data_IF_268961160853
#
_entry.id   IF_268961160853
#
_cell.length_a   1.000
_cell.length_b   1.000
_cell.length_c   1.000
_cell.angle_alpha   90.00
_cell.angle_beta   90.00
_cell.angle_gamma   90.00
#
_symmetry.space_group_name_H-M   'P 1'
#
loop_
_entity.id
_entity.type
_entity.pdbx_description
1 polymer ?
#
# COMPACT_ATOMS: atom_id res chain seq x y z
N UNK A 1 9.52 -3.74 31.44
CA UNK A 1 9.56 -2.69 30.67
C UNK A 1 9.93 -3.16 29.27
N UNK A 2 10.57 -4.52 29.42
CA UNK A 2 11.33 -4.12 27.66
C UNK A 2 10.35 -5.27 26.90
N UNK A 3 9.25 -5.81 27.38
CA UNK A 3 8.53 -6.71 26.16
C UNK A 3 7.94 -5.71 25.59
N UNK A 4 6.50 -5.10 26.17
CA UNK A 4 5.99 -4.70 25.31
C UNK A 4 6.58 -3.48 24.18
N UNK A 5 8.09 -2.73 25.05
CA UNK A 5 8.35 -2.00 23.96
C UNK A 5 9.10 -2.62 22.87
N UNK A 6 9.53 -3.61 22.74
CA UNK A 6 10.05 -5.10 22.54
C UNK A 6 9.24 -5.37 20.99
N UNK A 7 8.35 -5.88 21.53
CA UNK A 7 7.31 -5.93 20.22
C UNK A 7 7.03 -4.11 19.29
N UNK A 8 6.79 -3.32 19.91
CA UNK A 8 6.53 -2.49 19.12
C UNK A 8 8.02 -1.93 18.53
N UNK A 9 8.88 -2.15 18.90
CA UNK A 9 10.17 -1.63 18.38
C UNK A 9 10.69 -2.88 17.10
N UNK A 10 10.12 -4.31 17.26
CA UNK A 10 10.07 -4.88 16.49
C UNK A 10 9.46 -4.40 14.99
N UNK A 11 8.18 -3.78 15.14
CA UNK A 11 7.53 -3.68 14.20
C UNK A 11 8.01 -2.53 13.94
N UNK A 12 8.17 -1.51 14.44
CA UNK A 12 9.13 0.16 14.05
C UNK A 12 10.41 -0.24 13.38
N UNK A 13 11.17 -1.55 13.68
CA UNK A 13 12.22 -1.50 13.00
C UNK A 13 12.30 -2.08 11.96
N UNK A 14 11.40 -3.22 11.38
CA UNK A 14 10.95 -3.78 10.22
C UNK A 14 10.44 -2.91 9.23
N UNK A 15 9.41 -1.31 9.69
CA UNK A 15 9.44 -0.63 9.04
C UNK A 15 10.41 0.33 8.87
N UNK A 16 11.31 0.66 9.19
CA UNK A 16 12.26 1.61 9.67
C UNK A 16 13.42 1.00 8.76
N UNK A 17 14.15 0.14 8.61
CA UNK A 17 14.75 -0.89 7.47
C UNK A 17 13.99 -1.00 5.96
N UNK A 18 12.72 -0.79 6.33
CA UNK A 18 11.76 -1.27 4.76
C UNK A 18 12.01 0.69 4.21
N UNK A 19 12.32 1.40 5.05
CA UNK A 19 12.34 3.00 4.59
C UNK A 19 13.39 3.19 4.33
N UNK A 20 14.82 2.36 4.88
CA UNK A 20 15.83 2.68 4.49
C UNK A 20 16.16 2.36 3.22
N UNK A 21 15.77 1.07 2.81
CA UNK A 21 16.00 0.36 1.88
C UNK A 21 15.57 1.04 0.78
N UNK A 22 14.10 0.88 0.70
CA UNK A 22 13.42 2.10 -0.02
C UNK A 22 13.32 1.61 -1.19
N UNK A 23 13.29 0.27 -1.50
CA UNK A 23 12.71 -0.49 -2.49
C UNK A 23 11.36 -1.68 -2.35
N UNK A 24 10.70 -1.80 -3.92
CA UNK A 24 9.63 -2.57 -3.68
C UNK A 24 9.63 -4.23 -3.12
N UNK A 25 11.35 -4.44 -3.23
CA UNK A 25 11.20 -6.30 -2.20
C UNK A 25 10.95 -5.38 -0.29
N UNK A 26 11.47 -4.39 0.02
CA UNK A 26 11.44 -4.22 1.45
C UNK A 26 9.83 -3.99 1.47
N UNK A 27 9.11 -3.43 0.66
CA UNK A 27 8.04 -2.85 0.81
C UNK A 27 6.61 -4.22 0.90
N UNK A 28 7.33 -5.37 0.00
CA UNK A 28 6.30 -6.62 0.13
C UNK A 28 7.17 -7.30 1.27
N UNK A 29 7.85 -7.36 1.97
CA UNK A 29 8.29 -8.07 3.16
C UNK A 29 7.23 -7.51 4.32
N UNK A 30 7.20 -6.07 4.28
CA UNK A 30 6.13 -5.20 5.22
C UNK A 30 4.91 -6.17 4.89
N UNK A 31 4.06 -5.71 3.99
CA UNK A 31 3.23 -6.68 3.17
C UNK A 31 2.65 -7.54 4.02
N UNK A 32 3.80 -8.54 3.65
CA UNK A 32 3.54 -9.93 3.79
C UNK A 32 3.30 -10.37 5.21
N UNK A 33 4.32 -9.79 6.04
CA UNK A 33 4.62 -9.66 7.49
C UNK A 33 3.41 -9.04 8.24
N UNK A 34 2.76 -8.19 7.81
CA UNK A 34 1.15 -7.23 8.37
C UNK A 34 0.02 -8.82 8.17
N UNK A 35 0.31 -8.82 7.01
CA UNK A 35 -1.22 -9.79 6.47
C UNK A 35 -0.96 -11.29 7.38
N UNK A 36 0.73 -11.50 7.19
CA UNK A 36 0.71 -13.30 8.17
C UNK A 36 0.55 -12.93 9.28
N UNK A 37 0.56 -11.84 9.98
CA UNK A 37 -0.38 -11.80 11.47
C UNK A 37 -1.47 -11.02 11.56
N UNK A 38 -2.15 -11.04 10.35
CA UNK A 38 -3.38 -10.51 10.87
C UNK A 38 -4.13 -11.51 10.69
N UNK A 39 -5.09 -11.24 11.99
CA UNK A 39 -6.24 -12.31 11.77
C UNK A 39 -7.88 -12.31 10.93
N UNK A 40 -7.71 -10.76 10.20
CA UNK A 40 -8.72 -10.63 9.37
C UNK A 40 -8.57 -10.51 8.07
N UNK A 41 -7.48 -10.86 7.27
CA UNK A 41 -7.08 -10.62 5.94
C UNK A 41 -5.80 -11.67 5.37
N UNK A 42 -6.56 -12.21 4.31
CA UNK A 42 -5.59 -12.88 3.44
C UNK A 42 -5.19 -12.77 2.46
N UNK A 43 -4.10 -12.64 2.17
CA UNK A 43 -2.96 -12.68 0.86
C UNK A 43 -3.32 -13.63 -0.34
N UNK A 44 -3.83 -12.88 -1.11
CA UNK A 44 -4.43 -13.54 -2.77
C UNK A 44 -3.53 -13.95 -3.96
N UNK A 45 -3.43 -12.66 -4.14
CA UNK A 45 -2.61 -12.23 -5.29
C UNK A 45 -1.66 -10.73 -5.15
N UNK A 46 -0.36 -10.79 -5.56
CA UNK A 46 -0.29 -9.70 -5.56
C UNK A 46 -0.23 -9.16 -7.01
N UNK A 47 -0.67 -7.94 -7.23
CA UNK A 47 -1.20 -7.00 -8.13
C UNK A 47 -0.26 -6.27 -9.01
N UNK A 48 1.06 -5.64 -7.99
CA UNK A 48 1.83 -4.93 -8.73
C UNK A 48 2.27 -3.52 -7.94
N UNK A 49 3.34 -3.58 -8.44
CA UNK A 49 4.04 -2.64 -7.30
C UNK A 49 5.41 -2.17 -8.23
N UNK A 50 5.73 -0.90 -7.49
CA UNK A 50 6.53 0.43 -8.69
C UNK A 50 6.96 1.04 -7.44
N UNK A 51 8.28 1.53 -8.11
CA UNK A 51 8.81 2.80 -7.61
C UNK A 51 9.04 4.19 -8.49
N UNK A 52 8.91 4.97 -8.09
CA UNK A 52 8.06 5.92 -8.90
C UNK A 52 8.77 6.82 -8.22
N UNK A 53 9.05 8.45 -9.51
CA UNK A 53 9.65 10.10 -8.64
C UNK A 53 8.24 10.86 -9.51
N UNK A 54 7.31 10.91 -10.86
CA UNK A 54 6.53 11.01 -10.75
C UNK A 54 5.47 10.32 -10.81
N UNK A 55 4.07 11.15 -11.70
CA UNK A 55 3.17 10.39 -11.88
C UNK A 55 3.24 8.95 -12.72
N UNK A 56 2.67 8.00 -12.16
CA UNK A 56 2.57 6.98 -12.76
C UNK A 56 1.38 5.78 -12.57
N UNK A 57 1.41 4.68 -13.11
CA UNK A 57 0.66 3.41 -12.93
C UNK A 57 1.32 2.22 -12.38
N UNK A 58 0.23 1.65 -11.80
CA UNK A 58 0.72 0.45 -11.73
C UNK A 58 -0.59 -0.48 -11.92
N UNK A 59 -0.14 -1.18 -13.01
CA UNK A 59 -0.98 -2.28 -13.87
C UNK A 59 -1.34 -3.28 -12.94
N UNK A 60 -2.58 -3.87 -13.07
CA UNK A 60 -2.49 -5.19 -12.56
C UNK A 60 -2.33 -6.33 -12.66
N UNK A 61 -1.82 -7.33 -12.28
CA UNK A 61 -1.44 -8.49 -13.26
C UNK A 61 -2.64 -9.43 -13.06
N UNK A 62 -3.71 -9.17 -12.60
CA UNK A 62 -4.93 -10.10 -12.67
C UNK A 62 -6.06 -9.08 -12.45
N UNK A 63 -6.97 -9.90 -12.59
CA UNK A 63 -8.50 -9.02 -12.74
C UNK A 63 -8.68 -9.74 -10.63
N UNK A 64 -9.23 -8.71 -10.23
CA UNK A 64 -9.78 -9.06 -8.40
C UNK A 64 -11.21 -9.58 -8.57
N UNK A 65 -11.24 -10.37 -7.48
CA UNK A 65 -12.61 -11.06 -7.94
C UNK A 65 -13.20 -10.02 -6.79
N UNK A 66 -14.75 -9.61 -7.07
CA UNK A 66 -15.07 -8.72 -6.60
C UNK A 66 -15.34 -9.36 -4.79
N UNK A 67 -15.71 -10.24 -4.60
CA UNK A 67 -15.93 -10.08 -3.20
C UNK A 67 -14.62 -10.50 -2.26
N UNK A 68 -12.94 -10.28 -2.94
CA UNK A 68 -12.26 -9.66 -2.47
C UNK A 68 -12.02 -8.03 -2.01
N UNK A 69 -10.84 -7.85 -1.66
CA UNK A 69 -10.33 -6.55 -1.49
C UNK A 69 -9.22 -6.34 -1.35
N UNK A 70 -8.96 -4.74 -2.19
CA UNK A 70 -7.66 -4.44 -2.48
C UNK A 70 -6.81 -4.25 -1.15
N UNK A 71 -5.24 -4.59 -1.37
CA UNK A 71 -5.02 -3.77 -0.18
C UNK A 71 -3.46 -3.19 -0.65
N UNK A 72 -3.25 -2.15 -0.49
CA UNK A 72 -2.07 -1.03 -0.96
C UNK A 72 -1.44 -0.66 0.00
N UNK A 73 -0.41 -0.52 0.05
CA UNK A 73 0.62 -0.29 0.59
C UNK A 73 1.30 1.03 -0.04
N UNK A 74 1.96 1.98 0.63
CA UNK A 74 3.10 2.72 -0.11
C UNK A 74 3.94 3.26 0.98
N UNK A 75 4.78 3.93 0.71
CA UNK A 75 5.46 4.65 1.31
C UNK A 75 6.43 5.75 0.72
N UNK A 76 6.75 7.30 1.17
CA UNK A 76 7.25 7.98 0.45
C UNK A 76 8.75 8.37 0.99
N UNK A 77 9.66 9.20 0.35
CA UNK A 77 10.71 9.92 0.84
C UNK A 77 10.44 11.04 1.61
N UNK A 78 11.25 10.76 2.82
CA UNK A 78 10.54 11.94 3.54
C UNK A 78 10.78 13.52 3.20
N UNK A 79 9.71 14.28 2.91
CA UNK A 79 9.85 15.78 2.54
C UNK A 79 8.74 16.71 2.93
N UNK A 80 9.26 18.15 3.31
CA UNK A 80 8.07 18.54 4.11
C UNK A 80 7.06 18.70 3.17
N UNK A 81 6.98 18.91 1.87
CA UNK A 81 5.90 19.46 1.56
C UNK A 81 5.69 17.86 0.15
N UNK A 82 5.10 17.02 0.25
CA UNK A 82 5.04 16.25 -0.87
C UNK A 82 3.92 15.65 -1.08
N UNK A 83 3.11 16.42 -1.65
CA UNK A 83 1.33 15.59 -1.61
C UNK A 83 1.51 14.62 -2.96
N UNK A 84 0.46 13.41 -2.62
CA UNK A 84 0.48 12.77 -3.68
C UNK A 84 -0.81 11.97 -3.39
N UNK A 85 -1.60 11.46 -4.31
CA UNK A 85 -2.47 10.47 -4.25
C UNK A 85 -2.85 9.31 -4.66
N UNK A 86 -3.38 8.28 -4.47
CA UNK A 86 -3.41 7.11 -5.15
C UNK A 86 -5.04 7.10 -5.33
N UNK A 87 -5.19 6.71 -6.57
CA UNK A 87 -6.74 6.91 -7.39
C UNK A 87 -6.97 5.48 -7.87
N UNK A 88 -8.04 5.00 -7.82
CA UNK A 88 -8.37 4.22 -9.16
C UNK A 88 -10.01 4.65 -9.38
N UNK A 89 -10.01 4.13 -10.69
CA UNK A 89 -11.12 4.48 -11.52
C UNK A 89 -12.21 3.63 -11.53
N UNK A 90 -13.65 4.11 -11.74
CA UNK A 90 -14.92 3.65 -11.42
C UNK A 90 -15.40 4.24 -12.99
N UNK A 91 -15.78 3.46 -13.69
CA UNK A 91 -16.44 4.14 -14.60
C UNK A 91 -16.31 5.57 -15.56
N UNK A 92 -14.76 5.16 -15.53
CA UNK A 92 -13.80 6.25 -16.21
C UNK A 92 -13.94 7.46 -15.12
N UNK A 93 -14.25 7.01 -14.26
CA UNK A 93 -14.05 8.57 -13.13
C UNK A 93 -13.18 7.93 -11.74
N UNK A 94 -12.29 9.08 -11.69
CA UNK A 94 -11.19 8.84 -10.64
C UNK A 94 -12.14 8.79 -9.39
N UNK A 95 -11.12 7.86 -8.61
CA UNK A 95 -11.92 8.21 -7.13
C UNK A 95 -10.62 8.12 -5.88
N UNK A 96 -10.40 8.95 -5.72
CA UNK A 96 -9.27 8.99 -4.59
C UNK A 96 -8.98 7.54 -3.19
N UNK A 97 -8.27 6.81 -3.35
CA UNK A 97 -8.18 5.59 -2.28
C UNK A 97 -7.40 6.25 -0.95
N UNK A 98 -6.75 7.11 -1.22
CA UNK A 98 -5.19 7.85 -0.36
C UNK A 98 -5.04 8.80 -0.68
N UNK A 99 -5.17 9.90 0.03
CA UNK A 99 -3.85 11.57 -0.30
C UNK A 99 -2.98 11.94 1.10
N UNK A 100 -1.93 11.99 0.51
CA UNK A 100 -0.49 12.34 1.82
C UNK A 100 -0.58 13.76 1.20
N UNK A 101 -0.82 15.04 2.03
CA UNK A 101 0.03 15.89 1.82
C UNK A 101 1.82 16.18 2.25
N UNK A 102 2.04 15.23 2.76
CA UNK A 102 3.70 15.36 3.39
C UNK A 102 4.15 14.37 3.73
N UNK A 103 5.24 13.89 3.72
CA UNK A 103 5.84 12.71 4.01
C UNK A 103 7.20 13.06 5.27
N UNK A 104 6.41 12.80 6.40
CA UNK A 104 7.14 13.59 7.55
C UNK A 104 7.71 12.81 8.28
N UNK A 105 7.33 11.17 8.17
CA UNK A 105 8.57 10.56 8.82
C UNK A 105 8.45 9.29 8.13
N UNK A 106 9.06 8.05 8.61
CA UNK A 106 9.47 6.44 8.06
C UNK A 106 7.97 5.79 7.62
N UNK A 107 7.20 6.33 7.69
CA UNK A 107 5.79 6.05 7.53
C UNK A 107 5.80 4.95 6.67
N UNK A 108 4.91 3.81 6.64
CA UNK A 108 4.41 2.84 5.74
C UNK A 108 3.31 2.92 5.81
N UNK A 109 2.32 3.30 4.54
CA UNK A 109 0.73 3.30 4.76
C UNK A 109 0.26 2.33 4.57
N UNK A 110 -1.01 1.73 4.46
CA UNK A 110 -1.89 0.84 4.71
C UNK A 110 -3.03 1.29 4.30
N UNK A 111 -3.60 0.60 3.05
CA UNK A 111 -4.95 0.97 3.10
C UNK A 111 -5.53 0.09 2.30
N UNK A 112 -7.09 -0.59 2.69
CA UNK A 112 -7.66 -2.04 2.22
C UNK A 112 -8.96 -1.14 2.11
N UNK A 113 -9.81 -1.65 0.29
CA UNK A 113 -10.97 -1.58 -0.11
C UNK A 113 -12.00 -2.00 -0.67
N UNK A 114 -13.12 -2.42 -0.50
CA UNK A 114 -13.69 -3.50 -1.25
C UNK A 114 -13.68 -3.46 -2.70
N UNK A 115 -13.30 -4.26 -3.19
CA UNK A 115 -13.06 -4.84 -4.95
C UNK A 115 -14.26 -4.67 -5.50
N UNK A 116 -15.27 -4.43 -5.21
CA UNK A 116 -16.72 -4.36 -5.57
C UNK A 116 -17.35 -2.98 -6.00
N UNK A 117 -16.30 -1.81 -5.38
CA UNK A 117 -16.59 -0.67 -5.34
C UNK A 117 -15.81 -0.18 -7.00
N UNK A 118 -14.92 -1.03 -7.08
CA UNK A 118 -14.40 -0.76 -8.79
C UNK A 118 -13.94 -1.89 -9.05
N UNK A 119 -15.08 -2.49 -9.86
CA UNK A 119 -15.37 -3.82 -10.99
C UNK A 119 -14.88 -3.97 -11.90
N UNK A 120 -14.02 -2.59 -12.64
CA UNK A 120 -13.47 -2.47 -13.28
C UNK A 120 -12.12 -1.90 -13.71
N UNK A 121 -11.84 -1.66 -12.04
CA UNK A 121 -10.19 -0.85 -12.30
C UNK A 121 -9.35 -1.86 -12.76
N UNK A 122 -8.00 -1.82 -13.65
CA UNK A 122 -7.14 -2.55 -13.88
C UNK A 122 -5.94 -1.94 -13.85
N UNK A 123 -5.62 -0.59 -13.02
CA UNK A 123 -4.30 -0.21 -12.62
C UNK A 123 -4.88 0.68 -11.49
N UNK A 124 -3.74 1.33 -10.55
CA UNK A 124 -3.75 2.28 -9.98
C UNK A 124 -2.86 3.34 -10.19
N UNK A 125 -3.86 4.19 -10.43
CA UNK A 125 -2.81 5.39 -10.44
C UNK A 125 -2.24 6.46 -9.38
N UNK A 126 -1.41 7.08 -9.86
CA UNK A 126 -0.35 7.71 -9.09
C UNK A 126 0.07 9.17 -9.17
N UNK A 127 -0.67 10.13 -8.80
CA UNK A 127 -0.57 11.43 -8.90
C UNK A 127 0.06 11.86 -7.65
N UNK A 128 1.84 12.24 -8.10
CA UNK A 128 2.79 12.57 -7.13
C UNK A 128 3.14 14.08 -7.57
N UNK A 129 1.89 15.24 -7.15
CA UNK A 129 2.31 16.38 -7.38
C UNK A 129 3.13 16.81 -6.85
N UNK A 130 3.87 16.35 -5.57
CA UNK A 130 4.95 16.65 -4.64
C UNK A 130 6.32 16.17 -5.39
N UNK A 131 6.28 15.63 -6.36
CA UNK A 131 7.87 14.75 -6.90
C UNK A 131 8.53 14.24 -5.88
N UNK A 132 8.09 13.77 -5.39
CA UNK A 132 8.67 12.89 -3.98
C UNK A 132 8.95 11.48 -4.43
N UNK A 133 9.73 10.75 -4.12
CA UNK A 133 9.91 9.36 -4.53
C UNK A 133 9.12 8.79 -3.53
N UNK A 134 8.26 7.27 -4.12
CA UNK A 134 7.09 6.51 -3.64
C UNK A 134 7.74 5.17 -4.13
N UNK A 135 7.43 4.14 -3.39
CA UNK A 135 7.21 2.87 -3.39
C UNK A 135 5.68 2.23 -3.33
N UNK A 136 5.16 1.71 -4.34
CA UNK A 136 3.93 1.36 -3.58
C UNK A 136 3.55 0.13 -4.50
N UNK A 137 3.08 -0.62 -3.32
CA UNK A 137 2.31 -1.74 -3.68
C UNK A 137 1.26 -2.42 -3.91
N UNK A 138 0.37 -3.15 -4.54
CA UNK A 138 -1.14 -3.37 -4.35
C UNK A 138 -1.11 -4.64 -3.93
N UNK A 139 -1.85 -5.34 -3.56
CA UNK A 139 -2.33 -6.59 -3.60
C UNK A 139 -3.73 -7.08 -3.39
N UNK A 140 -4.39 -8.43 -3.69
CA UNK A 140 -5.61 -9.11 -3.75
C UNK A 140 -5.56 -9.79 -2.01
N UNK A 141 -6.57 -9.02 -1.32
CA UNK A 141 -6.66 -10.06 -0.03
C UNK A 141 -8.30 -10.45 -0.39
N UNK A 142 -8.39 -10.98 1.00
CA UNK A 142 -9.75 -11.51 1.30
C UNK A 142 -9.68 -11.57 2.81
N UNK A 143 -10.86 -11.30 3.11
CA UNK A 143 -11.27 -11.36 4.70
C UNK A 143 -11.67 -12.79 5.14
N UNK A 144 -10.57 -13.07 6.49
CA UNK A 144 -10.34 -14.25 7.21
C UNK A 144 -11.84 -14.22 8.30
N UNK A 145 -12.66 -14.81 7.67
CA UNK A 145 -14.00 -14.93 8.45
C UNK A 145 -14.31 -16.22 9.09
N UNK A 146 -13.45 -16.18 10.65
CA UNK A 146 -13.56 -17.33 11.99
C UNK A 146 -14.94 -17.72 11.98
N UNK A 147 -15.18 -18.59 12.31
CA UNK A 147 -16.48 -19.18 12.62
C UNK A 147 -16.68 -19.58 14.22
#
# INVERSE_FOLDING_TARGET
>A
EGDAAQSSSKNDDAAEQAYKAFTVDALDRIAADDLNNSDKLVLVNKLGAKSVHGDDAIPFAKKVDENNMYYVVSMCKQKEQAPYSLVLYKDGQPHTVTTRESCTSNGVETVSLPAKNFPSATSLSIINIGNTDLVVSVYEVKENHHE
#
